data_IF_366540058635
#
_entry.id   IF_366540058635
#
_cell.length_a   1.000
_cell.length_b   1.000
_cell.length_c   1.000
_cell.angle_alpha   90.00
_cell.angle_beta   90.00
_cell.angle_gamma   90.00
#
_symmetry.space_group_name_H-M   'P 1'
#
loop_
_entity.id
_entity.type
_entity.pdbx_description
1 polymer ?
#
# COMPACT_ATOMS: atom_id res chain seq x y z
N UNK A 1 21.35 -1.26 -6.06
CA UNK A 1 20.44 -0.59 -5.72
C UNK A 1 19.03 -1.24 -5.20
N UNK A 2 18.81 -1.02 -3.59
CA UNK A 2 17.68 -1.62 -3.58
C UNK A 2 15.86 -1.64 -4.45
N UNK A 3 15.40 -2.69 -3.90
CA UNK A 3 14.22 -2.47 -5.00
C UNK A 3 13.17 -1.25 -4.05
N UNK A 4 12.92 -0.86 -2.96
CA UNK A 4 12.49 0.00 -2.50
C UNK A 4 12.89 1.14 -3.10
N UNK A 5 14.07 1.79 -3.18
CA UNK A 5 14.52 2.88 -3.36
C UNK A 5 14.44 2.81 -5.07
N UNK A 6 14.23 1.78 -6.21
CA UNK A 6 14.00 1.63 -7.31
C UNK A 6 12.55 2.34 -7.89
N UNK A 7 11.30 1.35 -6.75
CA UNK A 7 9.97 2.11 -6.38
C UNK A 7 9.77 3.50 -6.28
N UNK A 8 10.47 3.67 -4.92
CA UNK A 8 10.26 5.04 -4.91
C UNK A 8 11.11 6.52 -5.67
N UNK A 9 12.10 5.77 -6.63
CA UNK A 9 12.47 6.56 -7.39
C UNK A 9 11.74 6.89 -8.79
N UNK A 10 10.51 5.43 -9.21
CA UNK A 10 10.01 5.27 -9.91
C UNK A 10 8.21 6.64 -9.67
N UNK A 11 8.31 6.19 -8.44
CA UNK A 11 7.03 6.97 -7.94
C UNK A 11 7.37 8.46 -7.81
N UNK A 12 8.67 9.09 -7.18
CA UNK A 12 9.24 10.41 -7.36
C UNK A 12 8.82 11.08 -9.06
N UNK A 13 9.45 10.19 -9.83
CA UNK A 13 9.42 10.63 -11.06
C UNK A 13 7.95 10.69 -11.92
N UNK A 14 7.09 9.92 -11.56
CA UNK A 14 5.59 10.14 -11.54
C UNK A 14 4.88 11.12 -10.20
N UNK A 15 5.80 12.04 -9.78
CA UNK A 15 5.20 13.68 -9.29
C UNK A 15 4.33 12.24 -7.74
N UNK A 16 4.34 11.50 -7.41
CA UNK A 16 4.02 11.25 -6.02
C UNK A 16 4.84 11.63 -5.00
N UNK A 17 4.03 12.05 -3.54
CA UNK A 17 4.65 12.22 -2.60
C UNK A 17 4.94 11.10 -1.61
N UNK A 18 5.88 11.15 -1.37
CA UNK A 18 6.36 9.80 -0.07
C UNK A 18 5.47 10.26 1.39
N UNK A 19 5.44 9.22 2.29
CA UNK A 19 5.34 9.52 3.41
C UNK A 19 5.37 8.66 4.37
N UNK A 20 5.82 8.33 5.73
CA UNK A 20 5.99 7.13 6.35
C UNK A 20 4.68 7.47 7.24
N UNK A 21 3.71 6.57 7.48
CA UNK A 21 2.43 6.81 9.03
C UNK A 21 2.77 5.70 9.78
N UNK A 22 3.04 6.12 11.01
CA UNK A 22 2.77 5.18 12.28
C UNK A 22 1.41 4.88 12.54
N UNK A 23 1.47 3.63 13.19
CA UNK A 23 0.15 2.59 13.18
C UNK A 23 0.60 2.39 14.44
N UNK A 24 -0.56 1.26 15.01
CA UNK A 24 -0.54 1.03 16.45
C UNK A 24 0.97 0.09 16.71
N UNK A 25 1.62 -0.86 15.54
CA UNK A 25 2.96 -2.19 15.70
C UNK A 25 3.26 -1.30 14.68
N UNK A 26 3.58 -1.02 13.30
CA UNK A 26 3.69 -0.94 12.01
C UNK A 26 4.43 0.69 11.32
N UNK A 27 5.42 1.15 11.16
CA UNK A 27 4.71 2.08 10.22
C UNK A 27 4.79 1.68 8.57
N UNK A 28 3.64 2.83 7.97
CA UNK A 28 3.04 2.31 6.89
C UNK A 28 3.95 3.48 5.82
N UNK A 29 4.81 2.71 4.66
CA UNK A 29 4.89 3.71 3.88
C UNK A 29 3.10 3.99 3.09
N UNK A 30 3.24 5.30 2.50
CA UNK A 30 2.52 5.92 1.58
C UNK A 30 2.93 7.06 0.54
N UNK A 31 2.46 6.56 -0.78
CA UNK A 31 2.36 7.56 -1.81
C UNK A 31 0.66 8.44 -2.13
N UNK A 32 1.03 9.27 -2.26
CA UNK A 32 -0.15 10.55 -2.77
C UNK A 32 -0.17 10.51 -4.11
N UNK A 33 -0.99 10.80 -4.93
CA UNK A 33 -0.53 11.57 -6.16
C UNK A 33 -0.83 13.22 -5.79
N UNK A 34 -1.08 14.29 -6.82
CA UNK A 34 -1.06 15.76 -7.02
C UNK A 34 -2.63 15.74 -6.41
N UNK A 35 -3.72 15.37 -6.69
CA UNK A 35 -4.62 15.35 -6.70
C UNK A 35 -4.96 15.52 -4.89
N UNK A 36 -4.50 14.48 -4.29
CA UNK A 36 -4.67 14.10 -2.97
C UNK A 36 -5.43 14.94 -2.21
N UNK A 37 -5.54 16.26 -2.06
CA UNK A 37 -5.66 17.49 -0.95
C UNK A 37 -6.89 17.58 -1.34
N UNK A 38 -7.67 17.54 -2.31
CA UNK A 38 -9.08 17.64 -2.73
C UNK A 38 -10.11 16.94 -2.99
N UNK A 39 -11.28 17.48 -3.19
CA UNK A 39 -12.32 16.74 -3.28
C UNK A 39 -13.08 15.57 -1.93
N UNK A 40 -13.97 14.74 -1.67
CA UNK A 40 -14.57 14.08 -0.87
C UNK A 40 -14.34 12.61 -1.53
N UNK A 41 -13.93 12.14 -2.08
CA UNK A 41 -13.69 10.60 -2.91
C UNK A 41 -12.72 10.62 -3.17
N UNK A 42 -11.95 9.05 -2.55
CA UNK A 42 -10.72 9.39 -2.59
C UNK A 42 -10.68 7.46 -3.44
N UNK A 43 -9.32 7.38 -4.10
CA UNK A 43 -8.93 6.38 -4.84
C UNK A 43 -7.77 5.61 -3.83
N UNK A 44 -8.00 4.49 -3.36
CA UNK A 44 -6.66 3.74 -2.50
C UNK A 44 -6.32 2.52 -3.13
N UNK A 45 -5.12 2.93 -3.61
CA UNK A 45 -4.44 1.74 -4.36
C UNK A 45 -3.84 0.55 -3.44
N UNK A 46 -3.93 -0.49 -3.74
CA UNK A 46 -2.98 -1.80 -3.12
C UNK A 46 -2.37 -2.29 -3.90
N UNK A 47 -0.80 -2.17 -3.70
CA UNK A 47 -0.30 -3.38 -4.83
C UNK A 47 -0.33 -4.56 -4.18
N UNK A 48 0.35 -5.65 -5.47
CA UNK A 48 0.40 -6.77 -4.94
C UNK A 48 1.76 -7.51 -3.75
N UNK A 49 1.73 -8.75 -3.86
CA UNK A 49 2.65 -9.02 -2.64
C UNK A 49 3.72 -8.56 -3.12
N UNK A 50 4.50 -8.01 -3.96
CA UNK A 50 5.50 -7.69 -4.68
C UNK A 50 6.58 -9.06 -4.70
N UNK A 51 7.96 -9.20 -3.92
CA UNK A 51 8.62 -10.06 -4.41
C UNK A 51 9.40 -10.48 -3.22
N UNK A 52 8.39 -11.56 -2.34
CA UNK A 52 8.12 -12.21 -1.03
C UNK A 52 9.41 -13.34 -1.03
N UNK A 53 9.92 -13.81 -2.21
CA UNK A 53 10.42 -14.70 -2.27
C UNK A 53 11.49 -14.79 -3.35
N UNK A 54 12.31 -15.18 -3.72
CA UNK A 54 13.78 -14.78 -4.78
C UNK A 54 13.35 -15.72 -5.93
N UNK A 55 13.82 -15.66 -6.89
CA UNK A 55 12.84 -16.03 -8.18
C UNK A 55 12.93 -17.63 -8.42
N UNK A 56 13.65 -18.71 -7.94
CA UNK A 56 13.93 -19.99 -7.75
C UNK A 56 12.64 -19.81 -6.77
N UNK A 57 12.01 -19.34 -5.90
CA UNK A 57 11.16 -19.84 -4.53
C UNK A 57 11.86 -20.17 -3.73
N UNK A 58 13.04 -20.62 -3.56
CA UNK A 58 14.18 -21.26 -2.51
C UNK A 58 14.06 -20.43 -0.92
N UNK A 59 14.37 -18.87 -1.54
CA UNK A 59 14.68 -18.27 -0.35
C UNK A 59 13.79 -17.10 -0.52
N UNK A 60 13.82 -16.86 1.03
CA UNK A 60 12.31 -15.12 1.60
C UNK A 60 13.30 -14.27 1.06
N UNK A 61 13.08 -13.15 0.33
CA UNK A 61 13.84 -11.57 0.04
C UNK A 61 13.78 -10.96 1.49
N UNK A 62 14.47 -9.94 1.47
CA UNK A 62 15.12 -9.01 2.88
C UNK A 62 14.26 -8.25 2.02
N UNK A 63 13.97 -7.64 0.98
CA UNK A 63 12.93 -6.71 0.79
C UNK A 63 11.79 -6.94 -0.18
N UNK A 64 10.33 -6.84 0.10
CA UNK A 64 9.53 -7.65 -0.64
C UNK A 64 9.20 -6.82 -1.41
N UNK A 65 9.84 -5.81 -1.48
CA UNK A 65 8.70 -4.22 -2.22
C UNK A 65 8.87 -4.95 -3.82
N UNK A 66 7.48 -4.57 -4.43
CA UNK A 66 7.59 -5.02 -6.04
C UNK A 66 8.95 -4.42 -6.55
N UNK A 67 9.52 -5.31 -7.55
CA UNK A 67 9.75 -4.99 -8.70
C UNK A 67 9.26 -4.34 -10.00
N UNK A 68 7.74 -4.28 -10.01
CA UNK A 68 6.93 -3.83 -11.17
C UNK A 68 6.38 -2.96 -10.42
N UNK A 69 5.89 -1.90 -11.41
CA UNK A 69 5.65 -0.50 -11.34
C UNK A 69 4.02 -0.36 -11.77
N UNK A 70 3.52 -1.39 -12.21
CA UNK A 70 2.18 -1.05 -13.05
C UNK A 70 0.79 -0.39 -11.86
N UNK A 71 0.90 -0.54 -10.52
CA UNK A 71 -0.25 -0.07 -10.05
C UNK A 71 0.22 1.51 -10.26
N UNK A 72 1.47 1.63 -9.57
CA UNK A 72 2.10 3.16 -10.05
C UNK A 72 1.71 3.75 -11.00
N UNK A 73 1.87 3.13 -12.30
CA UNK A 73 1.43 3.53 -13.51
C UNK A 73 0.08 3.61 -13.89
N UNK A 74 -1.08 3.02 -13.38
CA UNK A 74 -2.25 2.82 -13.26
C UNK A 74 -2.55 4.41 -12.40
N UNK A 75 -2.09 4.32 -11.34
CA UNK A 75 -2.29 5.63 -10.65
C UNK A 75 -2.00 6.89 -10.89
N UNK A 76 -0.81 6.75 -11.70
CA UNK A 76 -0.34 8.03 -12.77
C UNK A 76 -1.60 8.52 -13.76
N UNK A 77 -2.20 8.28 -14.36
CA UNK A 77 -2.97 8.32 -15.37
C UNK A 77 -4.82 8.30 -14.72
N UNK A 78 -4.46 8.81 -13.57
CA UNK A 78 -5.72 8.56 -12.55
C UNK A 78 -6.03 9.75 -12.09
N UNK A 79 -7.30 10.90 -12.58
CA UNK A 79 -7.39 12.43 -12.27
C UNK A 79 -8.06 11.97 -11.07
N UNK A 80 -8.80 11.34 -10.36
CA UNK A 80 -9.40 11.56 -8.87
C UNK A 80 -8.01 11.60 -8.14
N UNK A 81 -8.25 12.30 -7.00
CA UNK A 81 -7.45 12.16 -5.84
C UNK A 81 -7.14 10.49 -5.39
N UNK A 82 -6.10 10.51 -5.43
CA UNK A 82 -5.42 8.79 -4.67
C UNK A 82 -4.15 9.02 -3.70
N UNK A 83 -4.12 7.42 -3.47
CA UNK A 83 -3.02 6.88 -2.42
C UNK A 83 -2.87 6.01 -2.46
N UNK A 84 -1.85 5.36 -2.33
CA UNK A 84 -1.32 4.09 -2.61
C UNK A 84 -0.62 3.54 -1.67
N UNK A 85 -1.62 2.69 -0.40
CA UNK A 85 -0.90 2.70 0.99
C UNK A 85 -0.36 1.19 0.83
N UNK A 86 1.07 1.15 1.42
CA UNK A 86 1.87 0.15 1.36
C UNK A 86 1.80 -0.54 2.17
N UNK A 87 2.03 -1.73 2.42
CA UNK A 87 1.80 -2.48 3.61
C UNK A 87 3.12 -2.95 4.37
N UNK A 88 2.78 -3.22 5.95
CA UNK A 88 4.13 -3.26 6.92
C UNK A 88 5.11 -3.89 6.28
N UNK A 89 6.16 -2.96 6.48
CA UNK A 89 7.55 -4.19 6.34
C UNK A 89 7.75 -3.49 4.52
N UNK A 90 7.58 -3.27 4.04
CA UNK A 90 7.26 -2.76 2.28
C UNK A 90 7.85 -1.72 2.33
N UNK A 91 8.41 -1.42 0.95
CA UNK A 91 9.07 0.36 0.93
C UNK A 91 9.89 0.80 1.51
N UNK A 92 11.29 0.24 2.09
CA UNK A 92 12.48 0.25 2.74
C UNK A 92 12.22 -0.09 4.14
N UNK A 93 10.92 -0.43 4.91
CA UNK A 93 10.83 -0.83 6.42
C UNK A 93 11.22 -1.99 6.66
N UNK A 94 11.62 -3.36 5.99
CA UNK A 94 11.48 -4.33 6.29
C UNK A 94 13.19 -4.77 7.67
N UNK A 95 13.55 -3.83 7.81
CA UNK A 95 14.59 -3.82 8.85
C UNK A 95 14.04 -3.13 9.95
N UNK A 96 12.69 -2.50 10.01
CA UNK A 96 12.49 -2.29 11.52
C UNK A 96 12.48 -3.27 12.76
N UNK A 97 12.42 -2.78 13.81
CA UNK A 97 12.70 -4.03 14.74
C UNK A 97 10.87 -5.03 14.81
N UNK A 98 10.04 -4.51 14.08
CA UNK A 98 8.68 -5.37 14.32
C UNK A 98 8.68 -5.35 13.46
N UNK A 99 9.15 -6.09 12.28
CA UNK A 99 9.31 -6.32 11.15
C UNK A 99 10.47 -7.79 11.39
N UNK A 100 9.45 -9.41 10.71
CA UNK A 100 9.62 -10.38 10.23
C UNK A 100 9.29 -10.61 9.21
N UNK A 101 10.17 -11.69 8.34
CA UNK A 101 9.51 -12.40 6.97
C UNK A 101 8.33 -13.22 6.66
N UNK A 102 7.81 -14.02 7.61
CA UNK A 102 6.32 -13.88 7.89
C UNK A 102 5.90 -13.29 7.74
N UNK A 103 5.67 -12.05 7.71
CA UNK A 103 4.25 -10.64 7.88
C UNK A 103 4.00 -10.67 6.14
N UNK A 104 5.14 -11.00 5.14
CA UNK A 104 5.37 -10.90 3.64
C UNK A 104 5.47 -11.90 3.26
N UNK A 105 5.20 -12.95 3.89
CA UNK A 105 5.11 -14.38 2.87
C UNK A 105 3.88 -15.33 3.83
N UNK A 106 4.13 -16.28 4.66
CA UNK A 106 2.75 -16.58 4.96
C UNK A 106 1.95 -15.75 5.74
N UNK A 107 2.21 -15.20 6.27
CA UNK A 107 0.87 -14.14 7.24
C UNK A 107 0.48 -12.99 6.25
N UNK A 108 0.85 -12.96 5.26
CA UNK A 108 0.65 -11.68 4.40
C UNK A 108 -0.80 -11.11 4.41
N UNK A 109 -1.66 -11.91 4.69
CA UNK A 109 -2.93 -11.49 4.51
C UNK A 109 -3.44 -11.33 6.36
N UNK A 110 -2.88 -11.84 7.11
CA UNK A 110 -2.79 -11.49 8.53
C UNK A 110 -4.12 -10.88 9.17
N UNK A 111 -4.38 -10.99 9.82
CA UNK A 111 -5.01 -9.71 10.96
C UNK A 111 -4.10 -8.61 11.32
N UNK A 112 -2.96 -8.84 11.11
CA UNK A 112 -1.63 -7.92 12.03
C UNK A 112 -1.34 -7.20 10.50
N UNK A 113 -1.46 -7.68 9.13
CA UNK A 113 -1.06 -7.25 7.68
C UNK A 113 -2.51 -6.42 7.61
N UNK A 114 -3.96 -7.10 7.60
CA UNK A 114 -4.62 -6.20 7.42
C UNK A 114 -5.34 -4.83 8.53
N UNK A 115 -4.94 -4.39 10.12
CA UNK A 115 -5.15 -4.01 10.81
C UNK A 115 -4.37 -2.86 10.64
N UNK A 116 -2.68 -3.30 10.08
CA UNK A 116 -2.01 -2.13 9.96
C UNK A 116 -2.34 -1.18 8.66
N UNK A 117 -2.67 -1.85 7.57
CA UNK A 117 -3.17 -1.09 6.70
C UNK A 117 -4.47 -0.27 6.67
N UNK A 118 -5.54 -1.23 7.74
CA UNK A 118 -6.63 -0.57 8.16
C UNK A 118 -6.08 0.98 9.07
N UNK A 119 -5.66 0.88 9.38
CA UNK A 119 -5.07 1.60 10.66
C UNK A 119 -4.65 2.95 9.98
N UNK A 120 -3.50 3.05 8.77
CA UNK A 120 -3.33 4.03 7.63
C UNK A 120 -4.07 4.64 7.16
N UNK A 121 -5.40 3.60 6.91
CA UNK A 121 -6.39 4.23 6.07
C UNK A 121 -7.41 4.85 6.80
N UNK A 122 -7.11 4.67 8.04
CA UNK A 122 -8.01 5.64 8.83
C UNK A 122 -7.66 6.57 9.25
N UNK A 123 -6.52 6.83 9.75
CA UNK A 123 -5.81 8.11 9.85
C UNK A 123 -5.79 9.00 8.54
N UNK A 124 -5.63 8.31 6.86
CA UNK A 124 -5.69 9.10 5.58
C UNK A 124 -6.98 9.72 5.62
N UNK A 125 -8.21 8.92 6.75
CA UNK A 125 -9.28 9.65 6.05
C UNK A 125 -9.76 10.68 6.95
N UNK A 126 -9.08 10.51 7.97
CA UNK A 126 -9.05 12.09 9.40
C UNK A 126 -8.39 12.77 8.45
N UNK A 127 -7.88 12.82 7.71
CA UNK A 127 -6.75 13.96 7.42
C UNK A 127 -7.86 14.78 6.36
N UNK A 128 -8.45 14.28 5.51
CA UNK A 128 -9.18 15.25 4.66
C UNK A 128 -10.57 15.04 4.47
N UNK A 129 -11.48 14.62 5.64
CA UNK A 129 -13.07 14.70 5.62
C UNK A 129 -13.50 13.65 4.13
N UNK A 130 -13.18 12.30 4.07
CA UNK A 130 -13.26 11.50 2.77
C UNK A 130 -14.83 10.95 2.74
N UNK A 131 -15.61 11.16 2.31
CA UNK A 131 -16.98 10.41 2.46
C UNK A 131 -16.95 9.15 1.30
N UNK A 132 -16.48 9.02 0.45
CA UNK A 132 -16.44 8.01 -0.34
C UNK A 132 -15.24 7.31 -0.63
N UNK A 133 -14.78 6.27 -0.76
CA UNK A 133 -13.34 5.47 -1.07
C UNK A 133 -14.03 4.36 -1.87
N UNK A 134 -12.80 4.53 -3.02
CA UNK A 134 -12.88 3.27 -4.15
C UNK A 134 -11.51 2.38 -3.78
N UNK A 135 -11.69 1.11 -3.47
CA UNK A 135 -10.47 0.79 -3.26
C UNK A 135 -10.13 -0.41 -4.55
N UNK A 136 -8.59 -0.20 -5.15
CA UNK A 136 -8.12 -0.81 -6.14
C UNK A 136 -7.02 -1.45 -6.19
N UNK A 137 -7.16 -3.00 -6.08
CA UNK A 137 -6.13 -3.78 -5.39
C UNK A 137 -5.63 -4.41 -6.37
N UNK A 138 -4.36 -5.16 -7.11
CA UNK A 138 -3.68 -5.76 -8.03
C UNK A 138 -3.27 -6.86 -7.39
N UNK A 139 -3.69 -8.20 -7.78
CA UNK A 139 -3.28 -9.63 -7.60
C UNK A 139 -3.57 -9.13 -6.12
N UNK A 140 -2.24 -10.01 -5.05
CA UNK A 140 -2.97 -10.24 -3.53
C UNK A 140 -3.19 -8.80 -2.88
N UNK A 141 -3.04 -7.47 -3.62
CA UNK A 141 -3.46 -6.61 -3.19
C UNK A 141 -4.88 -6.32 -3.49
N UNK A 142 -5.61 -7.01 -4.18
CA UNK A 142 -6.74 -7.46 -4.46
C UNK A 142 -7.68 -7.97 -2.84
N UNK A 143 -6.81 -9.14 -2.55
CA UNK A 143 -7.41 -9.80 -1.15
C UNK A 143 -7.11 -8.73 -0.37
N UNK A 144 -6.34 -8.06 0.06
CA UNK A 144 -6.29 -6.80 0.66
C UNK A 144 -7.23 -5.94 1.06
N UNK A 145 -7.86 -5.43 -0.03
CA UNK A 145 -8.63 -4.55 -0.57
C UNK A 145 -10.20 -5.47 0.10
N UNK A 146 -10.41 -6.55 -0.12
CA UNK A 146 -11.81 -7.01 0.03
C UNK A 146 -11.48 -7.36 1.58
N UNK A 147 -10.70 -7.66 2.40
CA UNK A 147 -10.04 -7.48 3.87
C UNK A 147 -10.67 -6.24 4.38
N UNK A 148 -9.96 -4.97 3.64
CA UNK A 148 -10.05 -3.79 4.86
C UNK A 148 -11.50 -3.39 4.12
N UNK A 149 -12.26 -3.44 3.16
CA UNK A 149 -13.81 -2.82 2.64
C UNK A 149 -14.59 -3.30 3.29
N UNK A 150 -14.07 -4.26 4.49
CA UNK A 150 -15.15 -4.56 5.79
C UNK A 150 -15.39 -3.94 6.51
N UNK A 151 -14.37 -3.23 6.72
CA UNK A 151 -13.70 -2.29 8.32
C UNK A 151 -14.56 -0.74 7.69
N UNK A 152 -14.87 -0.62 6.41
CA UNK A 152 -15.20 1.02 6.20
C UNK A 152 -16.65 1.02 5.07
N UNK A 153 -17.24 1.32 6.00
CA UNK A 153 -18.32 2.22 5.15
C UNK A 153 -18.76 2.77 4.41
N UNK A 154 -17.68 3.73 4.21
CA UNK A 154 -17.40 4.60 2.98
C UNK A 154 -16.94 3.69 1.64
N UNK A 155 -16.71 2.61 1.44
CA UNK A 155 -16.25 2.36 0.59
C UNK A 155 -17.71 2.16 -0.35
N UNK A 156 -17.29 2.44 -1.51
CA UNK A 156 -18.25 2.43 -2.79
C UNK A 156 -18.10 1.59 -3.71
N UNK A 157 -16.45 1.19 -3.99
CA UNK A 157 -16.08 0.03 -5.13
C UNK A 157 -15.25 -0.69 -4.45
N UNK A 158 -14.92 -1.95 -4.48
CA UNK A 158 -13.52 -2.63 -4.95
C UNK A 158 -13.22 -3.41 -6.18
N UNK A 159 -12.10 -2.91 -6.56
CA UNK A 159 -11.73 -3.31 -7.74
C UNK A 159 -10.48 -4.40 -7.47
N UNK A 160 -10.39 -5.16 -8.38
CA UNK A 160 -9.72 -6.01 -8.41
C UNK A 160 -9.15 -6.98 -9.06
#
# INVERSE_FOLDING_TARGET
MPAWLKYDQMAENLRFSRAVMATNNFNIVVYKNQWYGSGNKLHVYLDGDGSPWTKNGSLINNDPTPRQYLVLQLMSIDPAPAILIGRPCYHGLSQDSDCHPLLWTHARYSQQVVSAVSDALQAVLKENNRSELVLIGYSGGGTLAQLVAEKFTQTRDVVS
#
